data_IF_438830409406
#
_entry.id   IF_438830409406
#
_cell.length_a   1.000
_cell.length_b   1.000
_cell.length_c   1.000
_cell.angle_alpha   90.00
_cell.angle_beta   90.00
_cell.angle_gamma   90.00
#
_symmetry.space_group_name_H-M   'P 1'
#
loop_
_entity.id
_entity.type
_entity.pdbx_description
1 polymer ?
#
# COMPACT_ATOMS: atom_id res chain seq x y z
N UNK A 1 -21.35 -23.45 -14.94
CA UNK A 1 -20.94 -22.24 -14.45
C UNK A 1 -19.08 -22.53 -14.71
N UNK A 2 -18.73 -21.76 -15.87
CA UNK A 2 -17.18 -22.38 -15.89
C UNK A 2 -16.56 -21.61 -15.11
N UNK A 3 -15.79 -22.09 -14.39
CA UNK A 3 -14.58 -21.88 -13.73
C UNK A 3 -13.48 -20.86 -14.44
N UNK A 4 -13.50 -19.57 -14.71
CA UNK A 4 -12.49 -19.29 -15.72
C UNK A 4 -11.14 -19.83 -14.84
N UNK A 5 -10.37 -20.29 -15.44
CA UNK A 5 -8.74 -20.46 -14.71
C UNK A 5 -7.75 -19.60 -15.81
N UNK A 6 -7.64 -18.07 -15.03
CA UNK A 6 -6.63 -17.26 -14.83
C UNK A 6 -5.27 -18.10 -14.88
N UNK A 7 -5.38 -19.58 -14.84
CA UNK A 7 -4.21 -20.24 -14.78
C UNK A 7 -3.82 -20.63 -15.94
N UNK A 8 -4.66 -21.08 -17.01
CA UNK A 8 -4.32 -21.54 -18.15
C UNK A 8 -3.30 -20.38 -18.73
N UNK A 9 -2.96 -19.72 -18.78
CA UNK A 9 -2.13 -18.62 -19.40
C UNK A 9 -0.65 -18.68 -18.94
N UNK A 10 0.41 -19.62 -18.67
CA UNK A 10 1.59 -19.47 -18.48
C UNK A 10 2.70 -18.64 -17.71
N UNK A 11 2.22 -17.51 -18.34
CA UNK A 11 2.59 -16.38 -18.81
C UNK A 11 1.81 -15.27 -17.57
N UNK A 12 0.67 -15.42 -17.41
CA UNK A 12 -0.07 -15.01 -16.28
C UNK A 12 0.47 -15.20 -14.62
N UNK A 13 1.04 -16.52 -14.82
CA UNK A 13 1.28 -17.71 -13.39
C UNK A 13 2.77 -16.98 -13.02
N UNK A 14 3.85 -16.78 -14.26
CA UNK A 14 4.87 -16.36 -14.20
C UNK A 14 5.23 -14.69 -13.26
N UNK A 15 4.04 -14.06 -14.01
CA UNK A 15 3.90 -12.62 -13.63
C UNK A 15 3.48 -12.48 -12.36
N UNK A 16 2.73 -13.26 -12.28
CA UNK A 16 1.74 -13.11 -10.71
C UNK A 16 3.19 -13.82 -9.38
N UNK A 17 3.76 -14.89 -9.78
CA UNK A 17 4.93 -15.56 -8.72
C UNK A 17 5.93 -13.76 -8.21
N UNK A 18 6.39 -13.26 -9.83
CA UNK A 18 7.45 -12.03 -9.66
C UNK A 18 6.91 -10.75 -9.12
N UNK A 19 5.75 -10.33 -9.58
CA UNK A 19 5.25 -9.56 -8.76
C UNK A 19 4.72 -9.79 -7.51
N UNK A 20 4.29 -10.76 -6.76
CA UNK A 20 4.02 -10.79 -5.37
C UNK A 20 5.94 -11.05 -4.86
N UNK A 21 7.14 -11.77 -5.20
CA UNK A 21 8.32 -11.72 -4.85
C UNK A 21 8.48 -10.53 -5.24
N UNK A 22 8.75 -9.17 -5.98
CA UNK A 22 8.76 -7.73 -5.69
C UNK A 22 8.05 -6.88 -4.89
N UNK A 23 7.11 -7.66 -4.67
CA UNK A 23 6.01 -6.83 -3.52
C UNK A 23 6.87 -7.06 -1.88
N UNK A 24 7.34 -8.25 -2.05
CA UNK A 24 7.68 -8.78 -0.81
C UNK A 24 9.33 -8.63 -0.66
N UNK A 25 9.87 -8.46 -1.12
CA UNK A 25 11.08 -7.63 -1.47
C UNK A 25 11.01 -6.40 -0.80
N UNK A 26 10.15 -5.47 -1.59
CA UNK A 26 10.52 -4.09 -1.68
C UNK A 26 10.47 -3.54 -0.42
N UNK A 27 9.03 -4.49 0.25
CA UNK A 27 8.45 -4.08 1.72
C UNK A 27 9.75 -3.99 2.74
N UNK A 28 10.20 -5.61 2.49
CA UNK A 28 11.28 -6.38 3.40
C UNK A 28 12.70 -5.18 3.57
N UNK A 29 13.26 -4.98 2.65
CA UNK A 29 13.97 -3.81 1.62
C UNK A 29 13.32 -3.20 2.55
N UNK A 30 12.03 -2.01 2.32
CA UNK A 30 12.30 -0.96 2.96
C UNK A 30 11.89 -0.65 4.88
N UNK A 31 11.27 -1.93 5.07
CA UNK A 31 11.00 -2.20 6.94
C UNK A 31 12.89 -2.20 7.24
N UNK A 32 13.94 -3.30 6.54
CA UNK A 32 15.32 -3.33 6.80
C UNK A 32 15.91 -1.97 6.97
N UNK A 33 15.34 -0.95 5.54
CA UNK A 33 15.83 0.45 6.00
C UNK A 33 15.92 0.97 7.23
N UNK A 34 14.47 1.30 7.23
CA UNK A 34 13.99 1.95 8.70
C UNK A 34 14.38 1.08 10.11
N UNK A 35 14.43 0.04 9.74
CA UNK A 35 15.49 -0.93 11.12
C UNK A 35 16.69 -0.44 11.46
N UNK A 36 17.66 -0.22 10.42
CA UNK A 36 18.87 0.41 10.45
C UNK A 36 18.69 1.98 10.93
N UNK A 37 17.73 2.69 10.60
CA UNK A 37 17.45 3.90 11.05
C UNK A 37 17.17 4.16 12.48
N UNK A 38 16.47 3.26 12.91
CA UNK A 38 15.38 3.17 14.03
C UNK A 38 16.50 3.48 15.52
N UNK A 39 17.57 4.00 15.83
CA UNK A 39 18.22 3.98 17.03
C UNK A 39 17.42 5.32 17.76
N UNK A 40 17.07 6.28 16.91
CA UNK A 40 16.43 7.23 18.11
C UNK A 40 14.81 7.60 17.56
N UNK A 41 14.69 7.06 16.46
CA UNK A 41 12.93 7.53 15.67
C UNK A 41 11.97 6.56 16.05
N UNK A 42 10.65 6.83 15.41
CA UNK A 42 9.50 5.74 15.60
C UNK A 42 8.79 5.27 14.78
N UNK A 43 8.67 4.20 14.52
CA UNK A 43 8.14 3.44 13.07
C UNK A 43 7.14 4.51 12.64
N UNK A 44 6.29 5.14 13.17
CA UNK A 44 5.08 6.42 13.26
C UNK A 44 6.06 7.41 12.51
N UNK A 45 7.01 7.69 12.46
CA UNK A 45 7.97 8.60 11.66
C UNK A 45 8.39 8.56 10.70
N UNK A 46 8.92 6.81 10.08
CA UNK A 46 9.50 6.46 9.16
C UNK A 46 8.58 6.46 7.72
N UNK A 47 7.21 5.82 8.37
CA UNK A 47 6.46 5.16 7.58
C UNK A 47 5.28 6.53 7.61
N UNK A 48 5.11 7.26 7.74
CA UNK A 48 3.54 8.01 7.73
C UNK A 48 4.50 9.99 7.76
N UNK A 49 5.34 10.12 8.53
CA UNK A 49 6.13 11.80 8.48
C UNK A 49 7.10 11.29 7.44
N UNK A 50 8.15 10.22 6.91
CA UNK A 50 9.24 10.60 5.85
C UNK A 50 8.68 10.06 4.79
N UNK A 51 7.31 9.91 4.80
CA UNK A 51 6.79 9.78 3.42
C UNK A 51 7.15 8.08 2.99
N UNK A 52 8.36 7.59 3.04
CA UNK A 52 8.31 6.03 3.29
C UNK A 52 7.14 5.09 2.86
N UNK A 53 6.11 5.13 3.36
CA UNK A 53 5.50 4.38 3.29
C UNK A 53 4.12 4.40 1.68
N UNK A 54 4.14 5.71 2.16
CA UNK A 54 2.49 6.49 1.58
C UNK A 54 3.23 7.25 -0.09
N UNK A 55 4.84 7.64 -0.21
CA UNK A 55 4.97 8.64 -1.63
C UNK A 55 5.83 7.58 -2.51
N UNK A 56 6.55 6.43 -2.06
CA UNK A 56 7.58 5.26 -2.38
C UNK A 56 6.72 4.14 -2.48
N UNK A 57 6.61 3.46 -1.63
CA UNK A 57 6.22 1.99 -1.53
C UNK A 57 4.78 1.72 -2.09
N UNK A 58 3.57 2.34 -2.06
CA UNK A 58 2.62 2.06 -1.90
C UNK A 58 2.06 2.94 -3.62
N UNK A 59 2.77 3.82 -3.42
CA UNK A 59 2.66 4.20 -5.29
C UNK A 59 3.50 3.06 -6.14
N UNK A 60 4.04 2.31 -5.89
CA UNK A 60 4.79 1.74 -6.53
C UNK A 60 3.73 0.27 -6.45
N UNK A 61 3.86 -0.17 -5.54
CA UNK A 61 2.96 -1.06 -5.55
C UNK A 61 1.24 -1.37 -6.30
N UNK A 62 0.84 -0.01 -5.99
CA UNK A 62 -0.07 0.61 -6.85
C UNK A 62 0.01 0.25 -8.55
N UNK A 63 1.68 0.52 -8.66
CA UNK A 63 1.82 0.37 -10.01
C UNK A 63 1.80 -0.79 -10.79
N UNK A 64 2.09 -1.94 -9.71
CA UNK A 64 1.99 -2.88 -9.77
C UNK A 64 0.94 -3.85 -9.93
N UNK A 65 -0.04 -3.72 -9.13
CA UNK A 65 -1.32 -4.09 -9.31
C UNK A 65 -1.90 -3.62 -10.54
N UNK A 66 -2.01 -2.25 -10.78
CA UNK A 66 -2.03 -1.70 -12.14
C UNK A 66 -1.87 -2.15 -13.26
N UNK A 67 -0.49 -2.86 -13.20
CA UNK A 67 -0.17 -3.52 -14.33
C UNK A 67 -0.67 -5.01 -14.62
N UNK A 68 -0.95 -5.56 -13.45
CA UNK A 68 -1.71 -6.74 -13.45
C UNK A 68 -3.11 -6.82 -13.91
N UNK A 69 -3.95 -5.83 -13.33
CA UNK A 69 -5.04 -5.21 -14.17
C UNK A 69 -5.03 -4.83 -16.02
N UNK A 70 -3.76 -4.19 -16.18
CA UNK A 70 -3.74 -4.15 -17.56
C UNK A 70 -3.54 -5.10 -18.45
N UNK A 71 -2.65 -6.03 -18.10
CA UNK A 71 -2.70 -7.20 -19.13
C UNK A 71 -3.32 -8.02 -18.60
N UNK A 72 -4.72 -8.17 -17.40
CA UNK A 72 -5.89 -8.77 -18.13
C UNK A 72 -7.45 -8.06 -18.52
N UNK A 73 -6.84 -7.27 -18.82
CA UNK A 73 -7.83 -6.52 -19.17
C UNK A 73 -8.57 -6.90 -20.69
N UNK A 74 -7.44 -6.97 -21.82
CA UNK A 74 -7.61 -7.41 -22.92
C UNK A 74 -8.49 -8.58 -22.73
N UNK A 75 -8.50 -9.45 -22.25
CA UNK A 75 -8.72 -10.90 -21.50
C UNK A 75 -9.98 -10.50 -21.29
N UNK A 76 -10.81 -9.48 -20.04
CA UNK A 76 -11.95 -9.07 -19.84
C UNK A 76 -12.84 -8.99 -21.16
N UNK A 77 -12.47 -7.92 -22.02
CA UNK A 77 -13.54 -7.87 -22.94
C UNK A 77 -13.71 -8.80 -23.76
N UNK A 78 -13.00 -10.15 -23.90
CA UNK A 78 -13.72 -11.12 -24.78
C UNK A 78 -14.92 -12.12 -23.38
N UNK A 79 -14.53 -11.86 -22.03
CA UNK A 79 -15.15 -12.59 -21.36
C UNK A 79 -16.67 -11.75 -20.43
N UNK A 80 -16.62 -9.99 -20.80
CA UNK A 80 -17.57 -9.80 -20.62
C UNK A 80 -18.61 -10.03 -22.22
N UNK A 81 -18.49 -10.28 -23.00
CA UNK A 81 -19.26 -11.12 -24.29
C UNK A 81 -20.00 -12.96 -23.81
N UNK A 82 -19.18 -12.90 -22.87
CA UNK A 82 -19.52 -14.06 -22.36
C UNK A 82 -19.61 -14.39 -21.07
N UNK A 83 -20.64 -13.96 -20.53
CA UNK A 83 -21.01 -13.08 -19.43
C UNK A 83 -20.23 -13.96 -17.72
N UNK A 84 -18.91 -13.83 -18.41
CA UNK A 84 -18.33 -15.05 -17.17
C UNK A 84 -17.20 -13.91 -16.15
N UNK A 85 -17.58 -12.43 -16.02
CA UNK A 85 -16.70 -11.39 -15.24
C UNK A 85 -16.61 -11.00 -14.71
N UNK A 86 -18.03 -11.90 -13.95
CA UNK A 86 -17.81 -11.97 -11.98
C UNK A 86 -16.73 -12.87 -11.75
N UNK A 87 -16.32 -13.94 -12.40
CA UNK A 87 -15.29 -14.83 -11.61
C UNK A 87 -13.93 -14.27 -12.00
N UNK A 88 -13.94 -13.20 -13.12
CA UNK A 88 -12.29 -12.62 -13.05
C UNK A 88 -12.64 -11.75 -12.41
N UNK A 89 -13.35 -10.62 -11.82
CA UNK A 89 -13.42 -9.24 -10.48
C UNK A 89 -13.04 -10.37 -9.41
N UNK A 90 -13.54 -11.54 -9.26
CA UNK A 90 -13.47 -11.92 -7.47
C UNK A 90 -12.02 -12.62 -7.61
N UNK A 91 -11.51 -13.13 -8.61
CA UNK A 91 -9.93 -13.45 -8.71
C UNK A 91 -8.89 -12.54 -8.63
N UNK A 92 -9.16 -11.38 -8.96
CA UNK A 92 -8.53 -10.16 -9.12
C UNK A 92 -8.71 -9.44 -7.71
N UNK A 93 -9.91 -9.49 -7.45
CA UNK A 93 -9.74 -8.97 -5.78
C UNK A 93 -9.15 -9.69 -4.60
N UNK A 94 -8.75 -11.16 -4.68
CA UNK A 94 -8.12 -11.79 -4.03
C UNK A 94 -7.14 -11.88 -4.73
N UNK A 95 -6.55 -11.40 -5.84
CA UNK A 95 -5.12 -11.36 -6.46
C UNK A 95 -4.44 -9.92 -5.54
N UNK A 96 -5.22 -8.72 -5.66
CA UNK A 96 -5.15 -8.11 -4.64
C UNK A 96 -5.09 -7.82 -2.77
N UNK A 97 -6.01 -8.46 -2.76
CA UNK A 97 -6.19 -8.88 -1.06
C UNK A 97 -4.68 -9.37 -0.99
N UNK A 98 -4.30 -10.04 -1.93
CA UNK A 98 -2.94 -11.26 -1.66
C UNK A 98 -1.73 -10.24 -1.82
N UNK A 99 -1.86 -9.32 -2.20
CA UNK A 99 -0.40 -8.11 -2.56
C UNK A 99 -0.48 -7.37 -1.38
N UNK A 100 -1.86 -6.86 -1.11
CA UNK A 100 -1.94 -6.39 0.26
C UNK A 100 -1.42 -6.87 1.13
N UNK A 101 -1.60 -8.13 1.65
CA UNK A 101 -0.77 -9.07 2.66
C UNK A 101 0.46 -9.51 2.73
N UNK A 102 1.02 -9.55 1.11
CA UNK A 102 2.51 -9.57 1.31
C UNK A 102 3.25 -8.42 1.71
N UNK A 103 2.51 -7.26 1.33
CA UNK A 103 3.21 -6.24 1.58
C UNK A 103 3.28 -5.92 2.91
N UNK A 104 2.18 -6.46 3.32
CA UNK A 104 1.59 -5.75 5.03
C UNK A 104 2.59 -6.84 5.70
N UNK A 105 3.02 -8.25 5.43
CA UNK A 105 4.00 -9.25 6.09
C UNK A 105 5.49 -9.02 5.70
N UNK A 106 5.66 -8.25 4.54
CA UNK A 106 6.93 -7.82 4.53
C UNK A 106 7.62 -6.47 5.62
N UNK A 107 6.36 -6.03 5.65
CA UNK A 107 6.94 -4.31 6.59
C UNK A 107 6.77 -5.20 7.99
N UNK A 108 6.18 -5.95 8.26
CA UNK A 108 5.97 -6.70 9.96
C UNK A 108 7.47 -7.10 10.10
N UNK A 109 8.09 -7.83 8.87
CA UNK A 109 8.63 -9.24 9.56
C UNK A 109 10.27 -8.75 10.40
N UNK A 110 10.82 -7.62 9.79
CA UNK A 110 12.01 -7.25 10.35
C UNK A 110 11.62 -6.81 11.76
N UNK A 111 10.32 -6.39 12.38
CA UNK A 111 10.27 -5.55 13.81
C UNK A 111 10.09 -7.01 14.49
N UNK A 112 9.25 -8.29 13.85
CA UNK A 112 9.15 -9.11 14.52
C UNK A 112 10.56 -10.35 15.22
N UNK A 113 11.31 -9.73 14.16
CA UNK A 113 12.33 -10.53 14.74
C UNK A 113 13.74 -9.64 15.84
N UNK A 114 12.91 -8.95 16.26
CA UNK A 114 13.51 -8.25 17.70
C UNK A 114 13.90 -7.18 17.90
N UNK A 115 12.98 -5.65 17.32
CA UNK A 115 13.11 -4.32 18.11
C UNK A 115 12.20 -4.48 19.26
N UNK A 116 13.19 -3.70 20.44
CA UNK A 116 12.43 -3.86 21.45
C UNK A 116 11.84 -2.55 21.71
N UNK A 117 11.06 -1.32 20.98
CA UNK A 117 10.59 -0.27 20.83
C UNK A 117 9.96 0.13 20.01
N UNK A 118 8.61 -0.19 19.39
CA UNK A 118 8.29 0.47 17.94
C UNK A 118 7.33 1.65 18.22
N UNK A 119 7.01 2.28 19.10
CA UNK A 119 6.31 3.38 19.43
C UNK A 119 7.28 3.82 20.86
N UNK A 120 8.05 4.77 20.51
CA UNK A 120 8.96 5.73 21.44
C UNK A 120 8.03 6.80 21.26
N UNK A 121 7.32 7.40 20.74
CA UNK A 121 7.11 8.90 20.92
C UNK A 121 5.65 9.49 21.26
N UNK A 122 5.48 8.29 21.14
CA UNK A 122 3.67 8.12 21.37
C UNK A 122 2.78 6.83 21.88
N UNK A 123 1.63 6.92 21.87
CA UNK A 123 0.66 5.71 22.30
C UNK A 123 0.79 4.55 21.42
N UNK A 124 1.33 3.24 21.98
CA UNK A 124 0.85 2.26 20.99
C UNK A 124 0.08 1.82 20.38
N UNK A 125 -1.08 2.32 21.35
CA UNK A 125 -2.76 1.99 20.82
C UNK A 125 -2.90 3.25 19.70
N UNK A 126 -2.48 4.24 19.86
CA UNK A 126 -2.63 5.55 18.53
C UNK A 126 -1.49 5.31 17.34
N UNK A 127 -0.62 4.69 17.31
CA UNK A 127 0.40 4.63 16.63
C UNK A 127 -0.35 3.20 15.60
N UNK A 128 -0.43 2.02 16.16
CA UNK A 128 -1.03 1.22 15.59
C UNK A 128 -2.52 1.76 14.94
N UNK A 129 -3.46 2.35 15.52
CA UNK A 129 -4.41 3.11 14.78
C UNK A 129 -4.42 3.72 13.55
N UNK A 130 -3.04 4.28 13.54
CA UNK A 130 -2.98 4.99 12.42
C UNK A 130 -1.83 4.73 11.35
N UNK A 131 -1.36 3.65 11.70
CA UNK A 131 -0.86 2.92 10.43
C UNK A 131 -1.81 2.02 9.63
N UNK A 132 -2.69 1.86 10.65
CA UNK A 132 -4.31 0.52 9.93
C UNK A 132 -5.07 1.62 9.41
N UNK A 133 -5.33 3.18 9.64
CA UNK A 133 -5.93 3.46 8.82
C UNK A 133 -5.17 4.15 7.68
N UNK A 134 -4.06 4.24 7.53
CA UNK A 134 -3.22 4.43 6.48
C UNK A 134 -3.25 3.02 5.69
N UNK A 135 -2.83 1.92 5.81
CA UNK A 135 -3.19 0.66 5.05
C UNK A 135 -4.34 0.90 4.79
N UNK A 136 -5.58 1.11 5.67
CA UNK A 136 -7.28 0.95 5.11
C UNK A 136 -7.24 2.16 3.50
N UNK A 137 -6.84 3.28 3.85
CA UNK A 137 -6.48 4.12 2.84
C UNK A 137 -6.04 3.52 1.34
N UNK A 138 -4.93 2.99 1.95
CA UNK A 138 -4.47 2.08 0.49
C UNK A 138 -4.64 1.10 -0.09
N UNK A 139 -5.74 -0.04 0.92
CA UNK A 139 -6.37 -0.90 0.42
C UNK A 139 -7.75 -0.58 0.01
N UNK A 140 -8.46 0.32 0.17
CA UNK A 140 -9.57 0.96 -0.68
C UNK A 140 -9.28 1.59 -1.75
N UNK A 141 -8.23 1.74 -2.06
CA UNK A 141 -7.40 2.49 -3.37
C UNK A 141 -6.98 1.11 -4.26
N UNK A 142 -6.04 0.59 -3.84
CA UNK A 142 -6.08 -0.77 -4.58
C UNK A 142 -7.27 -1.44 -4.72
N UNK A 143 -8.25 -1.73 -4.61
CA UNK A 143 -9.91 -2.43 -4.73
C UNK A 143 -10.11 -1.61 -6.01
N UNK A 144 -10.05 -0.10 -5.90
CA UNK A 144 -10.70 1.17 -6.77
C UNK A 144 -10.01 0.85 -8.07
N UNK A 145 -8.92 0.70 -7.81
CA UNK A 145 -7.91 -0.35 -9.35
C UNK A 145 -8.69 -0.78 -10.26
N UNK A 146 -9.45 -1.87 -9.40
CA UNK A 146 -10.29 -2.93 -10.51
C UNK A 146 -11.43 -1.96 -11.56
N UNK A 147 -11.75 -0.88 -11.26
CA UNK A 147 -12.63 0.14 -12.43
C UNK A 147 -11.91 0.01 -13.35
N UNK A 148 -10.11 -0.19 -13.73
CA UNK A 148 -9.69 0.15 -14.95
C UNK A 148 -9.98 -0.60 -15.81
N UNK A 149 -10.31 -2.15 -15.25
CA UNK A 149 -11.05 -2.83 -16.31
C UNK A 149 -12.18 -2.51 -17.57
N UNK A 150 -12.70 -1.46 -16.70
CA UNK A 150 -13.84 -0.91 -17.99
C UNK A 150 -13.83 0.21 -18.22
N UNK A 151 -13.32 1.19 -17.58
CA UNK A 151 -13.26 2.39 -18.39
C UNK A 151 -12.26 2.84 -19.52
N UNK A 152 -12.55 3.30 -20.80
CA UNK A 152 -11.55 3.84 -21.45
C UNK A 152 -10.36 4.16 -20.97
N UNK A 153 -9.81 5.16 -20.19
CA UNK A 153 -9.26 5.63 -19.51
C UNK A 153 -8.22 4.83 -18.15
N UNK A 154 -7.96 3.91 -18.28
CA UNK A 154 -7.41 2.84 -17.09
C UNK A 154 -6.49 3.91 -16.51
N UNK A 155 -5.70 4.34 -17.07
CA UNK A 155 -4.25 5.44 -16.57
C UNK A 155 -5.23 6.44 -15.58
N UNK A 156 -6.53 6.71 -15.50
CA UNK A 156 -6.86 8.05 -14.95
C UNK A 156 -6.95 7.35 -13.50
N UNK A 157 -7.60 5.89 -13.65
CA UNK A 157 -8.02 5.38 -12.01
C UNK A 157 -6.78 5.37 -11.00
N UNK A 158 -5.70 5.08 -11.69
CA UNK A 158 -4.49 5.32 -11.33
C UNK A 158 -4.05 6.52 -10.37
N UNK A 159 -4.17 7.43 -11.49
CA UNK A 159 -3.93 8.92 -10.76
C UNK A 159 -4.89 8.97 -9.49
N UNK A 160 -5.63 9.24 -10.04
CA UNK A 160 -7.03 9.25 -8.93
C UNK A 160 -7.02 8.27 -7.51
N UNK A 161 -6.11 7.10 -7.56
CA UNK A 161 -5.62 6.19 -6.67
C UNK A 161 -4.73 7.09 -5.39
N UNK A 162 -3.76 7.74 -6.60
CA UNK A 162 -2.46 8.20 -6.01
C UNK A 162 -2.96 9.18 -5.23
N UNK A 163 -3.70 10.66 -5.88
CA UNK A 163 -3.92 11.93 -5.28
C UNK A 163 -4.54 11.18 -4.55
N UNK A 164 -5.89 10.70 -4.45
CA UNK A 164 -6.90 10.66 -2.61
C UNK A 164 -5.67 9.66 -1.93
N UNK A 165 -4.62 8.71 -2.19
CA UNK A 165 -3.73 8.81 -0.89
C UNK A 165 -2.65 9.61 -0.11
N UNK A 166 -2.25 10.67 -1.71
CA UNK A 166 -1.79 11.57 -1.14
C UNK A 166 -2.37 13.13 -0.28
N UNK A 167 -3.78 12.92 -0.83
CA UNK A 167 -4.93 14.25 -0.21
C UNK A 167 -5.23 13.30 1.02
N UNK A 168 -5.40 12.30 1.37
CA UNK A 168 -5.31 11.66 2.86
C UNK A 168 -4.11 11.73 3.68
N UNK A 169 -3.09 11.37 2.93
CA UNK A 169 -1.49 11.55 3.69
C UNK A 169 -1.48 13.29 4.34
N UNK A 170 -1.57 14.26 3.19
CA UNK A 170 -1.08 15.20 3.60
C UNK A 170 -1.64 16.36 4.24
N UNK A 171 -3.32 16.30 3.92
CA UNK A 171 -4.31 17.19 4.44
C UNK A 171 -4.93 16.66 6.08
N UNK A 172 -4.85 15.18 6.19
CA UNK A 172 -5.25 14.98 7.65
C UNK A 172 -4.08 14.17 8.04
N UNK A 173 -3.49 13.05 7.47
CA UNK A 173 -2.75 12.30 8.41
C UNK A 173 -1.36 13.19 9.18
N UNK A 174 -0.51 13.92 7.78
CA UNK A 174 0.18 14.61 8.54
C UNK A 174 -0.26 15.95 9.21
N UNK A 175 -1.27 16.63 8.90
CA UNK A 175 -1.82 18.07 9.43
C UNK A 175 -2.14 17.95 10.73
N UNK A 176 -2.98 16.63 10.98
CA UNK A 176 -4.05 16.81 12.09
C UNK A 176 -3.80 15.23 13.11
N UNK A 177 -3.45 14.05 12.88
CA UNK A 177 -3.51 13.04 12.96
C UNK A 177 -2.15 12.54 13.66
N UNK A 178 -0.63 12.98 13.12
CA UNK A 178 0.15 12.64 13.48
C UNK A 178 0.61 13.30 14.82
N UNK A 179 0.36 14.72 15.32
CA UNK A 179 0.46 15.73 16.41
C UNK A 179 -0.32 14.78 17.35
N UNK A 180 -1.82 14.66 17.28
CA UNK A 180 -2.34 13.97 18.35
C UNK A 180 -1.42 12.54 18.63
N UNK A 181 -1.13 12.33 17.72
CA UNK A 181 0.20 10.37 18.40
C UNK A 181 1.38 11.39 19.06
N UNK A 182 1.74 12.12 18.81
CA UNK A 182 3.05 12.81 19.70
C UNK A 182 3.46 14.21 19.12
N UNK A 183 3.31 15.61 19.99
CA UNK A 183 3.54 16.43 19.64
C UNK A 183 5.00 16.79 18.77
N UNK A 184 5.90 15.71 18.75
CA UNK A 184 6.98 16.03 18.21
C UNK A 184 6.44 16.48 16.73
N UNK A 185 5.70 15.72 16.29
CA UNK A 185 4.91 15.79 14.90
C UNK A 185 4.32 17.25 14.09
N UNK A 186 4.54 18.22 15.66
CA UNK A 186 3.67 19.44 15.27
C UNK A 186 5.01 20.45 14.82
N UNK A 187 4.20 20.92 13.66
CA UNK A 187 5.10 21.73 12.78
C UNK A 187 5.23 22.88 13.57
N UNK A 188 3.84 23.55 14.75
CA UNK A 188 4.57 24.65 15.84
C UNK A 188 5.11 24.50 16.81
N UNK A 189 5.52 23.35 17.54
CA UNK A 189 6.09 22.62 18.44
C UNK A 189 7.24 22.57 18.18
N UNK A 190 7.83 22.13 17.11
CA UNK A 190 8.80 22.13 16.44
C UNK A 190 9.44 23.04 16.07
N UNK A 191 9.04 24.16 15.34
CA UNK A 191 9.71 25.69 15.06
C UNK A 191 9.94 26.00 16.62
N UNK A 192 9.02 26.24 17.92
CA UNK A 192 9.31 26.82 19.02
C UNK A 192 10.71 26.08 19.75
N UNK A 193 10.82 24.95 19.40
CA UNK A 193 11.43 23.99 20.29
C UNK A 193 13.07 24.15 19.09
N UNK A 194 12.84 24.42 17.90
CA UNK A 194 14.33 23.90 17.03
C UNK A 194 14.70 22.82 17.35
N UNK A 195 13.34 21.78 17.14
CA UNK A 195 13.34 20.54 16.91
C UNK A 195 12.99 20.35 15.11
N UNK A 196 14.49 19.44 14.69
CA UNK A 196 14.48 19.46 13.46
C UNK A 196 15.12 18.18 12.94
N UNK A 197 14.36 17.54 12.12
CA UNK A 197 15.23 15.94 11.62
C UNK A 197 15.42 16.12 10.28
#
# INVERSE_FOLDING_TARGET
MADIDLELLPQTKRFRRLSLALIFILSVAASIYTLHAIKERDIVYFFLYNNLLSLYLQTFILLIIFGQILKVRPIAVFLGIRQAETGLVKKLLQLILLDILVMTVGLALPYLLGVRHYFRWGSPALGSLLLFLHLLCFALCAFFMILSLRVSHPWLIFIIAIAVIMLYHYNLEQSTLLSKYSILFDPLYRATHYIYF
#
